data_IF_233764828515
#
_entry.id   IF_233764828515
#
_cell.length_a   1.000
_cell.length_b   1.000
_cell.length_c   1.000
_cell.angle_alpha   90.00
_cell.angle_beta   90.00
_cell.angle_gamma   90.00
#
_symmetry.space_group_name_H-M   'P 1'
#
loop_
_entity.id
_entity.type
_entity.pdbx_description
1 polymer ?
#
# COMPACT_ATOMS: atom_id res chain seq x y z
N UNK A 1 -13.90 7.04 -14.16
CA UNK A 1 -15.02 8.28 -12.84
C UNK A 1 -14.39 7.85 -11.31
N UNK A 2 -14.39 9.22 -11.20
CA UNK A 2 -13.69 9.95 -9.56
C UNK A 2 -12.93 10.85 -9.12
N UNK A 3 -12.32 11.58 -9.89
CA UNK A 3 -11.87 12.85 -9.76
C UNK A 3 -12.60 14.12 -10.16
N UNK A 4 -14.28 13.86 -10.44
CA UNK A 4 -14.56 15.07 -10.43
C UNK A 4 -16.00 15.13 -8.77
N UNK A 5 -15.65 14.58 -8.04
CA UNK A 5 -16.84 13.98 -7.65
C UNK A 5 -16.65 15.29 -6.24
N UNK A 6 -17.96 16.01 -6.08
CA UNK A 6 -18.07 17.39 -5.02
C UNK A 6 -17.78 17.17 -3.71
N UNK A 7 -17.92 16.10 -3.12
CA UNK A 7 -17.81 15.17 -2.11
C UNK A 7 -16.28 14.71 -1.85
N UNK A 8 -15.34 15.09 -2.24
CA UNK A 8 -13.43 14.65 -2.24
C UNK A 8 -13.05 16.01 -1.46
N UNK A 9 -13.35 16.14 0.15
CA UNK A 9 -12.51 16.94 0.28
C UNK A 9 -11.04 16.41 0.39
N UNK A 10 -10.47 17.50 0.19
CA UNK A 10 -8.84 16.88 -0.05
C UNK A 10 -7.52 17.08 1.40
N UNK A 11 -8.42 17.91 2.59
CA UNK A 11 -7.96 17.95 4.19
C UNK A 11 -8.43 17.05 4.81
N UNK A 12 -9.75 16.11 4.26
CA UNK A 12 -9.73 14.83 5.19
C UNK A 12 -8.87 13.78 5.56
N UNK A 13 -8.38 13.20 6.64
CA UNK A 13 -7.25 12.39 6.42
C UNK A 13 -7.66 11.22 5.73
N UNK A 14 -6.36 10.60 5.28
CA UNK A 14 -7.01 9.55 4.17
C UNK A 14 -6.94 8.21 4.59
N UNK A 15 -8.02 7.95 3.83
CA UNK A 15 -9.28 6.34 5.10
C UNK A 15 -8.54 5.49 4.09
N UNK A 16 -8.62 4.12 5.18
CA UNK A 16 -7.77 2.62 4.54
C UNK A 16 -8.98 2.30 3.22
N UNK A 17 -10.04 2.68 3.06
CA UNK A 17 -10.76 2.27 2.05
C UNK A 17 -10.12 2.85 0.76
N UNK A 18 -9.80 4.51 1.10
CA UNK A 18 -9.19 5.02 0.21
C UNK A 18 -7.94 4.74 -0.38
N UNK A 19 -7.22 4.53 0.65
CA UNK A 19 -5.85 3.69 0.52
C UNK A 19 -5.77 2.29 -0.23
N UNK A 20 -6.89 1.39 -0.27
CA UNK A 20 -6.90 0.25 -1.02
C UNK A 20 -7.21 0.19 -2.37
N UNK A 21 -8.53 1.19 -2.65
CA UNK A 21 -8.53 1.54 -3.53
C UNK A 21 -7.48 2.10 -4.61
N UNK A 22 -6.69 3.00 -4.13
CA UNK A 22 -5.60 3.47 -4.37
C UNK A 22 -4.67 3.12 -5.02
N UNK A 23 -4.58 1.95 -4.09
CA UNK A 23 -3.05 0.54 -4.88
C UNK A 23 -3.86 0.09 -6.02
N UNK A 24 -5.51 -0.60 -5.88
CA UNK A 24 -5.85 -0.97 -7.11
C UNK A 24 -6.10 -0.30 -7.99
N UNK A 25 -6.19 0.88 -8.70
CA UNK A 25 -6.53 2.16 -9.43
C UNK A 25 -5.03 2.16 -9.90
N UNK A 26 -3.73 2.28 -8.92
CA UNK A 26 -2.64 2.59 -9.51
C UNK A 26 -1.98 1.65 -9.94
N UNK A 27 -2.09 -0.17 -9.27
CA UNK A 27 -1.21 -1.16 -10.37
C UNK A 27 -0.98 -1.27 -11.28
N UNK A 28 0.20 -1.84 -11.70
CA UNK A 28 0.38 -2.11 -12.93
C UNK A 28 0.98 -3.82 -12.85
N UNK A 29 0.04 -4.28 -13.90
CA UNK A 29 0.23 -5.70 -13.68
C UNK A 29 1.29 -6.29 -14.51
N UNK A 30 1.95 -5.33 -15.62
CA UNK A 30 2.93 -5.50 -16.48
C UNK A 30 4.16 -5.77 -15.09
N UNK A 31 4.39 -4.76 -14.21
CA UNK A 31 5.69 -4.01 -13.64
C UNK A 31 5.47 -5.49 -12.47
N UNK A 32 4.15 -6.11 -12.03
CA UNK A 32 4.01 -6.89 -11.09
C UNK A 32 3.82 -8.16 -11.38
N UNK A 33 4.58 -8.67 -12.89
CA UNK A 33 5.10 -9.58 -13.17
C UNK A 33 6.39 -10.70 -12.60
N UNK A 34 6.12 -11.40 -11.66
CA UNK A 34 6.56 -12.28 -11.29
C UNK A 34 6.73 -12.02 -9.38
N UNK A 35 5.77 -10.84 -9.05
CA UNK A 35 5.85 -10.72 -7.90
C UNK A 35 4.94 -11.52 -7.06
N UNK A 36 5.20 -12.32 -6.28
CA UNK A 36 4.19 -13.23 -5.09
C UNK A 36 4.02 -12.15 -3.76
N UNK A 37 3.01 -11.63 -3.02
CA UNK A 37 3.53 -11.13 -1.68
C UNK A 37 1.66 -10.85 -1.24
N UNK A 38 1.48 -11.21 0.64
CA UNK A 38 0.64 -11.34 1.21
C UNK A 38 0.61 -10.32 2.16
N UNK A 39 0.04 -9.03 2.32
CA UNK A 39 -0.07 -8.26 3.53
C UNK A 39 -1.03 -7.81 4.22
N UNK A 40 -0.92 -7.89 5.37
CA UNK A 40 -2.00 -7.59 6.33
C UNK A 40 -1.99 -6.17 6.99
N UNK A 41 -2.84 -4.95 6.41
CA UNK A 41 -3.02 -3.90 7.11
C UNK A 41 -3.66 -3.90 8.46
N UNK A 42 -3.55 -3.18 9.05
CA UNK A 42 -3.79 -3.06 10.66
C UNK A 42 -3.92 -1.45 10.15
N UNK A 43 -5.27 -0.68 10.55
CA UNK A 43 -5.27 0.85 10.95
C UNK A 43 -6.62 0.86 11.83
N UNK A 44 -6.18 1.00 13.13
CA UNK A 44 -6.99 0.88 14.19
C UNK A 44 -7.77 -0.44 14.39
N UNK A 45 -9.15 -0.23 14.48
CA UNK A 45 -10.08 -1.22 14.42
C UNK A 45 -10.32 -1.72 13.21
N UNK A 46 -9.75 -1.13 11.87
CA UNK A 46 -9.65 -1.54 10.90
C UNK A 46 -8.69 -2.55 10.32
N UNK A 47 -9.38 -3.77 8.97
CA UNK A 47 -8.14 -4.60 8.74
C UNK A 47 -8.41 -4.94 7.22
N UNK A 48 -7.57 -5.22 6.84
CA UNK A 48 -7.37 -5.27 5.28
C UNK A 48 -6.26 -6.01 4.92
N UNK A 49 -6.38 -6.96 4.03
CA UNK A 49 -5.88 -8.02 2.99
C UNK A 49 -5.46 -7.38 2.12
N UNK A 50 -4.27 -7.18 1.55
CA UNK A 50 -3.86 -7.01 0.03
C UNK A 50 -2.68 -8.35 -0.67
N UNK A 51 -3.06 -8.77 -1.85
CA UNK A 51 -2.16 -9.67 -2.09
C UNK A 51 -2.27 -9.59 -3.55
N UNK A 52 -0.95 -10.04 -4.10
CA UNK A 52 -0.17 -9.72 -5.56
C UNK A 52 -0.47 -11.60 -5.68
N UNK A 53 -1.06 -11.52 -6.80
CA UNK A 53 -0.32 -12.76 -7.20
C UNK A 53 -0.49 -13.44 -8.63
N UNK A 54 0.38 -13.43 -9.20
CA UNK A 54 0.25 -14.00 -11.14
C UNK A 54 -0.38 -12.06 -11.53
N UNK A 55 0.28 -11.41 -11.51
CA UNK A 55 -0.39 -10.08 -11.79
C UNK A 55 -1.33 -9.40 -11.42
N UNK A 56 -2.13 -9.49 -10.46
CA UNK A 56 -3.23 -9.54 -9.89
C UNK A 56 -3.32 -8.85 -8.65
N UNK A 57 -3.75 -7.97 -8.40
CA UNK A 57 -4.22 -6.82 -6.95
C UNK A 57 -5.16 -7.34 -6.69
N UNK A 58 -5.41 -8.39 -5.19
CA UNK A 58 -6.53 -8.07 -4.57
C UNK A 58 -6.57 -7.55 -3.64
N UNK A 59 -7.17 -6.71 -2.87
CA UNK A 59 -7.83 -6.02 -1.73
C UNK A 59 -9.33 -6.94 -1.26
N UNK A 60 -9.30 -6.83 0.10
CA UNK A 60 -10.46 -7.22 0.92
C UNK A 60 -10.36 -7.02 2.28
N UNK A 61 -11.41 -6.64 3.18
CA UNK A 61 -11.82 -6.28 4.59
C UNK A 61 -11.53 -7.45 5.19
N UNK A 62 -11.15 -7.38 6.48
CA UNK A 62 -10.73 -8.40 7.33
C UNK A 62 -9.41 -8.97 7.75
N UNK A 63 -9.44 -9.69 8.35
CA UNK A 63 -7.53 -10.12 8.79
C UNK A 63 -7.46 -11.47 7.74
N UNK A 64 -6.19 -11.66 7.63
CA UNK A 64 -5.95 -13.18 6.82
C UNK A 64 -4.38 -13.53 7.35
N UNK A 65 -3.94 -14.80 6.92
CA UNK A 65 -2.54 -15.05 7.37
C UNK A 65 -2.07 -14.41 5.86
N UNK A 66 -0.84 -13.74 6.26
CA UNK A 66 -0.09 -12.23 5.43
C UNK A 66 1.60 -13.09 5.73
N UNK A 67 2.35 -12.86 4.57
CA UNK A 67 4.04 -12.80 4.80
C UNK A 67 4.48 -11.81 5.97
N UNK A 68 3.46 -10.41 6.06
CA UNK A 68 3.54 -9.84 6.61
C UNK A 68 2.66 -9.04 7.22
N UNK A 69 2.73 -8.07 8.61
CA UNK A 69 1.41 -7.61 8.98
C UNK A 69 2.15 -5.88 9.39
N UNK A 70 1.26 -5.04 8.84
CA UNK A 70 1.71 -3.64 9.14
C UNK A 70 0.25 -3.07 9.70
N UNK A 71 1.14 -2.02 10.79
CA UNK A 71 -0.03 -1.31 11.57
C UNK A 71 0.68 -0.50 11.78
N UNK A 72 -0.46 0.76 11.54
CA UNK A 72 -0.11 1.83 11.59
C UNK A 72 -1.38 2.79 11.01
N UNK A 73 -1.17 4.24 10.42
CA UNK A 73 -2.23 4.99 9.75
C UNK A 73 -1.91 5.30 8.43
N UNK A 74 -2.91 5.25 7.53
CA UNK A 74 -3.14 4.77 5.74
C UNK A 74 -2.42 6.25 5.76
N UNK A 75 -1.64 7.31 5.98
CA UNK A 75 -0.63 8.05 5.68
C UNK A 75 0.47 7.70 5.34
N UNK A 76 0.90 7.17 6.55
CA UNK A 76 2.20 6.37 6.88
C UNK A 76 2.39 5.55 5.68
N UNK A 77 1.50 4.59 5.56
CA UNK A 77 1.51 3.84 4.29
C UNK A 77 1.52 4.34 3.08
N UNK A 78 0.67 5.55 2.74
CA UNK A 78 0.78 6.37 1.63
C UNK A 78 2.80 6.82 1.09
N UNK A 79 2.69 7.00 3.13
CA UNK A 79 4.39 7.75 2.25
C UNK A 79 5.40 7.33 2.39
N UNK A 80 5.09 5.67 2.67
CA UNK A 80 5.70 4.62 2.23
C UNK A 80 5.77 3.94 0.83
N UNK A 81 4.85 4.13 0.44
CA UNK A 81 4.44 2.96 -0.98
C UNK A 81 4.74 3.97 -1.92
N UNK A 82 4.20 5.43 -2.03
CA UNK A 82 4.27 6.41 -2.68
C UNK A 82 4.95 7.57 -2.67
N UNK A 83 5.28 8.18 -1.24
CA UNK A 83 6.15 8.94 -0.77
C UNK A 83 7.35 9.03 -0.59
N UNK A 84 7.36 7.43 -0.81
CA UNK A 84 8.72 6.67 -0.50
C UNK A 84 9.74 6.96 0.79
N UNK A 85 8.99 7.43 1.69
CA UNK A 85 9.46 7.86 2.90
C UNK A 85 9.98 6.30 3.39
N UNK A 86 11.77 6.22 3.98
CA UNK A 86 12.33 5.44 4.44
C UNK A 86 11.35 4.71 5.64
N UNK A 87 11.43 3.33 5.44
CA UNK A 87 10.75 2.56 6.32
C UNK A 87 11.25 2.62 7.88
N UNK A 88 12.58 2.77 7.69
CA UNK A 88 13.64 2.77 9.35
C UNK A 88 12.71 4.20 10.18
N UNK A 89 12.28 5.13 8.83
CA UNK A 89 11.91 6.22 9.52
C UNK A 89 10.70 6.50 10.37
N UNK A 90 9.69 5.68 9.61
CA UNK A 90 8.57 5.55 10.06
C UNK A 90 8.25 4.48 10.93
N UNK A 91 9.17 3.64 11.23
CA UNK A 91 9.23 2.60 12.68
C UNK A 91 9.66 3.63 13.56
N UNK A 92 10.56 3.97 13.50
CA UNK A 92 11.62 5.12 15.07
C UNK A 92 10.71 6.39 15.30
N UNK A 93 9.78 6.49 14.19
CA UNK A 93 8.48 7.38 14.49
C UNK A 93 7.46 6.86 15.22
N UNK A 94 7.02 5.48 15.36
CA UNK A 94 6.25 4.77 15.69
C UNK A 94 4.61 5.00 14.93
N UNK A 95 5.25 5.52 13.46
CA UNK A 95 3.81 6.00 12.25
C UNK A 95 3.65 4.55 11.73
N UNK A 96 4.81 3.41 11.99
CA UNK A 96 4.51 2.08 10.94
C UNK A 96 4.90 1.39 12.76
N UNK A 97 4.28 -0.23 12.37
CA UNK A 97 4.60 -1.06 12.71
C UNK A 97 4.61 -2.05 12.13
N UNK A 98 5.65 -3.34 11.62
CA UNK A 98 5.83 -4.11 10.75
C UNK A 98 6.66 -5.57 11.67
N UNK A 99 5.71 -6.45 11.17
CA UNK A 99 5.65 -7.81 11.17
C UNK A 99 5.90 -8.78 10.58
N UNK A 100 6.81 -9.68 10.87
CA UNK A 100 6.86 -10.41 9.35
C UNK A 100 8.40 -9.99 8.45
N UNK A 101 7.50 -10.45 7.18
CA UNK A 101 8.73 -10.23 6.27
C UNK A 101 8.54 -8.65 5.40
N UNK A 102 9.80 -7.92 5.98
CA UNK A 102 9.56 -6.66 5.35
C UNK A 102 9.87 -6.33 3.91
N UNK A 103 10.83 -7.11 3.39
CA UNK A 103 10.85 -7.63 1.67
C UNK A 103 9.54 -7.99 1.16
N UNK A 104 8.86 -8.35 2.09
CA UNK A 104 7.19 -8.26 1.08
C UNK A 104 6.10 -7.42 0.89
N UNK A 105 6.39 -5.99 2.06
CA UNK A 105 6.18 -4.68 1.80
C UNK A 105 6.85 -3.90 1.11
N UNK A 106 8.30 -4.13 0.68
CA UNK A 106 9.17 -3.39 -0.13
C UNK A 106 8.58 -3.68 -1.36
N UNK A 107 8.78 -5.16 -1.85
CA UNK A 107 7.92 -5.40 -2.56
C UNK A 107 6.54 -5.02 -3.11
N UNK A 108 5.80 -4.65 -2.25
CA UNK A 108 4.65 -3.47 -2.97
C UNK A 108 5.24 -2.23 -3.19
N UNK A 109 6.04 -1.41 -2.25
CA UNK A 109 6.28 -0.46 -2.44
C UNK A 109 7.33 -0.27 -3.72
N UNK A 110 7.61 -0.86 -4.48
CA UNK A 110 8.72 -0.87 -5.31
C UNK A 110 7.71 -1.06 -7.39
N UNK A 111 6.60 -1.68 -6.65
CA UNK A 111 5.68 -1.55 -7.81
C UNK A 111 4.62 -0.01 -8.17
N UNK A 112 4.73 0.73 -7.16
CA UNK A 112 4.06 1.97 -7.80
C UNK A 112 5.45 2.97 -7.51
N UNK A 113 6.90 2.69 -7.63
CA UNK A 113 7.67 3.84 -8.41
C UNK A 113 7.65 3.70 -10.00
N UNK A 114 7.60 4.90 -10.21
CA UNK A 114 7.64 5.68 -11.50
C UNK A 114 9.29 4.76 -11.89
N UNK A 115 8.80 4.28 -13.67
CA UNK A 115 10.02 4.03 -14.05
C UNK A 115 10.99 5.18 -14.35
N UNK A 116 12.09 4.77 -14.25
CA UNK A 116 13.25 6.00 -14.97
C UNK A 116 12.68 6.62 -16.16
N UNK A 117 12.29 7.73 -16.43
CA UNK A 117 12.31 8.31 -17.37
C UNK A 117 12.55 7.95 -18.58
N UNK A 118 11.57 7.50 -19.21
CA UNK A 118 12.63 6.88 -20.57
C UNK A 118 13.56 7.40 -21.18
N UNK A 119 14.78 7.04 -21.53
CA UNK A 119 15.66 7.71 -21.67
C UNK A 119 15.33 8.49 -22.88
N UNK A 120 16.03 9.91 -22.63
CA UNK A 120 15.98 10.48 -24.68
C UNK A 120 16.81 9.96 -25.68
#
# INVERSE_FOLDING_TARGET
WGVRSPMHDPRLPLSAVGLMLSFRAKFDAVKAKGVETAIQFRFGEDAFFVGIRKGVLTSERGERDADVTVTGSPEAVAGLVYGKAPLKELEKQGALVVTGDKAALMRLADLYEMPPKAGA
#
